data_IF_304529440141
#
_entry.id   IF_304529440141
#
_cell.length_a   1.000
_cell.length_b   1.000
_cell.length_c   1.000
_cell.angle_alpha   90.00
_cell.angle_beta   90.00
_cell.angle_gamma   90.00
#
_symmetry.space_group_name_H-M   'P 1'
#
loop_
_entity.id
_entity.type
_entity.pdbx_description
1 polymer ?
#
# COMPACT_ATOMS: atom_id res chain seq x y z
N UNK A 1 51.70 -7.37 35.75
CA UNK A 1 50.30 -6.18 35.64
C UNK A 1 50.88 -5.06 34.61
N UNK A 2 51.01 -4.87 33.08
CA UNK A 2 49.64 -5.19 32.39
C UNK A 2 48.56 -4.32 33.03
N UNK A 3 47.29 -3.30 32.48
CA UNK A 3 47.46 -3.05 30.89
C UNK A 3 47.19 -1.63 30.86
N UNK A 4 47.88 -1.08 29.56
CA UNK A 4 46.93 -0.31 28.71
C UNK A 4 46.15 0.78 28.94
N UNK A 5 46.38 2.18 29.04
CA UNK A 5 45.01 3.21 29.28
C UNK A 5 45.48 3.76 27.80
N UNK A 6 44.10 3.04 27.03
CA UNK A 6 43.99 3.58 25.85
C UNK A 6 43.41 4.90 25.47
N UNK A 7 43.10 5.79 24.60
CA UNK A 7 42.43 6.97 24.57
C UNK A 7 41.25 6.30 24.10
N UNK A 8 39.71 7.05 24.48
CA UNK A 8 38.40 6.54 24.55
C UNK A 8 38.31 7.51 23.16
N UNK A 9 38.20 6.56 21.91
CA UNK A 9 37.21 7.00 20.95
C UNK A 9 35.95 7.28 20.97
N UNK A 10 35.77 8.13 19.69
CA UNK A 10 34.14 8.43 19.42
C UNK A 10 32.99 8.59 20.25
N UNK A 11 32.75 10.07 20.34
CA UNK A 11 31.57 10.89 20.36
C UNK A 11 31.58 11.58 19.19
N UNK A 12 31.74 11.04 18.19
CA UNK A 12 30.80 11.97 17.18
C UNK A 12 28.94 12.29 17.12
N UNK A 13 29.07 13.32 17.72
CA UNK A 13 27.80 13.93 18.29
C UNK A 13 26.99 13.71 16.42
N UNK A 14 26.25 13.05 16.58
CA UNK A 14 25.63 12.83 15.15
C UNK A 14 24.68 13.95 15.45
N UNK A 15 25.05 15.39 14.25
CA UNK A 15 23.82 16.51 14.17
C UNK A 15 22.95 16.20 13.62
N UNK A 16 21.56 16.93 14.29
CA UNK A 16 20.01 16.26 13.62
C UNK A 16 20.04 16.32 12.36
N UNK A 17 19.43 14.79 11.87
CA UNK A 17 19.66 14.17 10.65
C UNK A 17 18.72 15.41 9.95
N UNK A 18 18.71 16.07 9.12
CA UNK A 18 18.42 17.26 8.47
C UNK A 18 16.93 16.15 7.34
N UNK A 19 16.23 15.59 8.16
CA UNK A 19 14.88 15.29 6.92
C UNK A 19 14.84 16.43 6.18
N UNK A 20 15.37 15.87 4.66
CA UNK A 20 15.59 16.88 3.97
C UNK A 20 13.68 16.79 3.66
N UNK A 21 13.63 18.15 4.26
CA UNK A 21 11.95 18.71 3.60
C UNK A 21 11.84 18.40 2.33
N UNK A 22 11.19 17.27 2.01
CA UNK A 22 11.11 16.76 0.60
C UNK A 22 9.50 17.93 0.57
N UNK A 23 9.90 18.77 -0.97
CA UNK A 23 9.34 19.70 -1.96
C UNK A 23 8.06 18.75 -1.88
N UNK A 24 6.94 18.90 -1.27
CA UNK A 24 5.74 18.33 -1.34
C UNK A 24 5.06 19.43 -3.07
N UNK A 25 5.70 19.07 -4.19
CA UNK A 25 4.92 19.31 -5.38
C UNK A 25 3.78 18.79 -5.54
N UNK A 26 2.63 19.82 -5.25
CA UNK A 26 0.99 19.50 -5.67
C UNK A 26 0.33 19.24 -7.33
N UNK A 27 0.59 18.18 -7.29
CA UNK A 27 -0.06 17.81 -9.28
C UNK A 27 -1.20 17.14 -8.64
N UNK A 28 -1.86 18.05 -9.91
CA UNK A 28 -3.66 17.55 -10.68
C UNK A 28 -3.65 16.30 -10.65
N UNK A 29 -4.82 15.82 -10.14
CA UNK A 29 -4.89 14.28 -9.80
C UNK A 29 -5.22 13.89 -11.70
N UNK A 30 -5.63 14.88 -12.65
CA UNK A 30 -6.34 14.23 -13.71
C UNK A 30 -4.80 13.74 -14.58
N UNK A 31 -3.70 14.62 -14.36
CA UNK A 31 -2.33 14.54 -14.76
C UNK A 31 -1.76 13.31 -14.41
N UNK A 32 -1.78 13.07 -12.86
CA UNK A 32 -1.46 11.91 -12.61
C UNK A 32 -2.06 10.72 -13.02
N UNK A 33 -3.38 10.46 -12.97
CA UNK A 33 -4.17 9.59 -13.89
C UNK A 33 -3.98 9.11 -14.89
N UNK A 34 -3.82 10.68 -16.07
CA UNK A 34 -3.61 10.07 -17.19
C UNK A 34 -2.32 9.86 -17.27
N UNK A 35 -1.24 9.60 -16.60
CA UNK A 35 0.21 9.60 -16.70
C UNK A 35 0.01 7.69 -16.06
N UNK A 36 -0.52 7.63 -15.30
CA UNK A 36 -0.83 6.16 -14.73
C UNK A 36 -1.50 5.29 -15.80
N UNK A 37 -2.81 6.07 -16.69
CA UNK A 37 -3.18 5.10 -17.63
C UNK A 37 -2.07 5.02 -18.66
N UNK A 38 -1.61 5.76 -19.10
CA UNK A 38 -0.80 5.52 -20.54
C UNK A 38 0.71 4.11 -19.69
N UNK A 39 1.17 4.48 -18.73
CA UNK A 39 1.52 3.49 -18.05
C UNK A 39 1.08 2.53 -18.47
N UNK A 40 -0.29 2.06 -18.05
CA UNK A 40 -1.22 1.24 -18.01
C UNK A 40 -1.42 0.44 -19.53
N UNK A 41 -1.28 1.31 -20.26
CA UNK A 41 -1.12 0.81 -21.68
C UNK A 41 0.45 -0.08 -22.12
N UNK A 42 1.37 0.66 -21.06
CA UNK A 42 2.27 -0.14 -21.67
C UNK A 42 2.89 -1.57 -20.81
N UNK A 43 2.43 -1.65 -19.83
CA UNK A 43 2.67 -2.69 -18.36
C UNK A 43 1.67 -2.58 -17.97
N UNK A 44 0.92 -4.00 -16.95
CA UNK A 44 0.15 -3.93 -15.99
C UNK A 44 0.82 -2.91 -14.70
N UNK A 45 0.21 -2.22 -13.96
CA UNK A 45 0.56 -1.39 -13.08
C UNK A 45 0.45 -2.18 -11.78
N UNK A 46 1.66 -1.80 -10.63
CA UNK A 46 1.99 -2.04 -9.77
C UNK A 46 0.83 -2.19 -8.46
N UNK A 47 0.59 -3.03 -7.45
CA UNK A 47 -0.31 -2.69 -6.49
C UNK A 47 -0.18 -1.54 -5.94
N UNK A 48 1.35 -0.42 -5.56
CA UNK A 48 1.26 0.55 -5.70
C UNK A 48 0.33 1.23 -6.22
N UNK A 49 0.79 1.51 -7.51
CA UNK A 49 0.15 2.22 -8.21
C UNK A 49 -1.16 2.28 -8.71
N UNK A 50 -1.81 1.19 -8.39
CA UNK A 50 -3.45 1.10 -8.36
C UNK A 50 -3.71 2.06 -7.03
N UNK A 51 -3.17 1.71 -6.18
CA UNK A 51 -3.65 2.56 -4.86
C UNK A 51 -3.53 3.84 -5.03
N UNK A 52 -2.86 4.34 -5.26
CA UNK A 52 -2.51 5.75 -5.80
C UNK A 52 -3.52 6.42 -7.07
N UNK A 53 -4.25 5.38 -8.32
CA UNK A 53 -5.20 5.38 -8.55
C UNK A 53 -6.61 5.79 -8.14
N UNK A 54 -6.94 4.52 -7.59
CA UNK A 54 -7.94 4.55 -5.96
C UNK A 54 -7.99 5.65 -5.56
N UNK A 55 -6.61 6.32 -4.85
CA UNK A 55 -6.91 7.17 -4.07
C UNK A 55 -7.15 8.56 -4.97
N UNK A 56 -6.19 8.62 -5.86
CA UNK A 56 -6.82 9.82 -6.86
C UNK A 56 -8.04 9.64 -7.15
N UNK A 57 -8.95 9.31 -7.53
CA UNK A 57 -10.28 9.08 -8.14
C UNK A 57 -11.28 9.29 -6.97
N UNK A 58 -10.96 8.46 -5.63
CA UNK A 58 -12.03 8.86 -4.39
C UNK A 58 -11.52 10.44 -4.31
N UNK A 59 -10.65 11.14 -4.22
CA UNK A 59 -10.34 12.24 -3.79
C UNK A 59 -11.32 13.93 -5.11
N UNK A 60 -10.89 12.91 -6.06
CA UNK A 60 -11.70 13.98 -6.97
C UNK A 60 -13.32 13.72 -7.14
N UNK A 61 -13.95 12.62 -6.77
CA UNK A 61 -15.30 12.50 -6.56
C UNK A 61 -15.93 12.82 -5.61
N UNK A 62 -15.16 13.43 -4.65
CA UNK A 62 -15.84 14.16 -3.25
C UNK A 62 -16.65 13.40 -2.89
N UNK A 63 -17.03 11.98 -3.03
CA UNK A 63 -17.97 10.82 -2.11
C UNK A 63 -16.77 10.77 -0.86
N UNK A 64 -17.38 10.72 0.08
CA UNK A 64 -16.88 9.80 1.06
C UNK A 64 -16.88 8.33 0.85
N UNK A 65 -16.32 7.50 -0.02
CA UNK A 65 -15.96 6.15 -0.69
C UNK A 65 -15.65 5.44 0.42
N UNK A 66 -16.15 3.76 0.59
CA UNK A 66 -15.53 2.87 1.66
C UNK A 66 -13.71 3.06 0.92
N UNK A 67 -13.11 3.00 2.36
CA UNK A 67 -11.72 3.22 2.38
C UNK A 67 -10.99 1.91 2.76
N UNK A 68 -10.20 1.25 2.01
CA UNK A 68 -9.40 0.00 2.00
C UNK A 68 -8.52 -0.11 3.45
N UNK A 69 -8.85 -0.38 4.99
CA UNK A 69 -7.64 -0.57 5.75
C UNK A 69 -6.63 -1.95 5.89
N UNK A 70 -6.01 -1.83 6.51
CA UNK A 70 -5.22 -2.33 7.18
C UNK A 70 -6.05 -3.45 8.23
N UNK A 71 -7.01 -3.29 8.83
CA UNK A 71 -8.18 -4.22 9.23
C UNK A 71 -9.34 -4.53 8.73
N UNK A 72 -9.59 -4.10 7.09
CA UNK A 72 -10.00 -4.60 6.32
C UNK A 72 -9.48 -5.51 5.59
N UNK A 73 -8.13 -5.36 5.45
CA UNK A 73 -7.19 -6.85 4.97
C UNK A 73 -7.17 -7.81 5.95
N UNK A 74 -7.20 -7.60 6.84
CA UNK A 74 -6.94 -9.22 7.91
C UNK A 74 -8.52 -9.22 7.86
N UNK A 75 -9.53 -8.83 7.45
CA UNK A 75 -11.08 -9.44 7.60
C UNK A 75 -10.95 -10.08 6.38
N UNK A 76 -10.61 -9.64 5.35
CA UNK A 76 -10.21 -10.44 3.77
C UNK A 76 -9.87 -11.67 4.18
N UNK A 77 -8.59 -11.60 4.71
CA UNK A 77 -7.94 -12.97 4.98
C UNK A 77 -8.91 -14.03 5.86
N UNK A 78 -9.31 -13.49 6.83
CA UNK A 78 -9.82 -14.90 7.57
C UNK A 78 -10.77 -15.06 7.30
N UNK A 79 -11.98 -14.25 6.36
CA UNK A 79 -12.90 -14.18 5.43
C UNK A 79 -12.55 -15.37 3.97
N UNK A 80 -11.69 -14.95 4.23
CA UNK A 80 -11.19 -16.17 2.77
C UNK A 80 -10.99 -17.43 3.17
N UNK A 81 -10.57 -17.42 4.25
CA UNK A 81 -10.07 -19.29 4.94
C UNK A 81 -11.80 -19.98 5.37
N UNK A 82 -12.57 -18.96 5.20
CA UNK A 82 -14.03 -19.39 5.91
C UNK A 82 -15.20 -19.30 4.96
N UNK A 83 -14.50 -18.95 3.64
CA UNK A 83 -15.35 -18.96 2.44
C UNK A 83 -16.54 -17.74 2.70
N UNK A 84 -16.17 -16.93 3.54
CA UNK A 84 -17.41 -15.86 3.82
C UNK A 84 -17.04 -14.57 2.94
N UNK A 85 -16.37 -14.53 1.96
CA UNK A 85 -15.74 -12.79 1.10
C UNK A 85 -17.26 -12.53 0.62
N UNK A 86 -18.06 -12.85 0.26
CA UNK A 86 -19.36 -12.61 -0.56
C UNK A 86 -20.08 -11.70 0.89
N UNK A 87 -20.29 -12.67 1.54
CA UNK A 87 -20.64 -11.68 3.10
C UNK A 87 -20.41 -10.84 3.18
N UNK A 88 -18.28 -10.23 3.54
CA UNK A 88 -17.38 -9.50 3.92
C UNK A 88 -17.88 -8.31 2.93
N UNK A 89 -18.09 -8.06 1.68
CA UNK A 89 -18.06 -7.66 0.85
C UNK A 89 -20.01 -6.75 0.53
N UNK A 90 -20.24 -7.48 1.02
CA UNK A 90 -22.02 -6.83 1.19
C UNK A 90 -22.01 -5.81 2.58
N UNK A 91 -21.58 -6.44 3.40
CA UNK A 91 -21.19 -5.68 5.32
C UNK A 91 -20.73 -4.20 4.91
N UNK A 92 -19.19 -4.35 3.74
CA UNK A 92 -18.63 -3.34 3.54
C UNK A 92 -19.13 -2.30 2.62
N UNK A 93 -20.01 -2.49 2.12
CA UNK A 93 -20.83 -1.65 0.89
C UNK A 93 -20.13 -1.92 -0.07
N UNK A 94 -19.40 -3.28 -0.43
CA UNK A 94 -18.69 -2.92 -2.09
C UNK A 94 -18.48 -4.16 -3.31
N UNK A 95 -18.06 -3.86 -3.71
CA UNK A 95 -18.26 -5.59 -5.10
C UNK A 95 -17.73 -6.51 -4.28
N UNK A 96 -18.05 -7.79 -5.20
CA UNK A 96 -17.66 -8.69 -4.54
C UNK A 96 -16.14 -8.93 -5.16
N UNK A 97 -16.26 -8.35 -6.92
CA UNK A 97 -14.95 -8.06 -7.43
C UNK A 97 -13.91 -7.36 -6.92
N UNK A 98 -14.18 -6.16 -6.41
CA UNK A 98 -13.08 -5.12 -5.03
C UNK A 98 -13.37 -6.18 -4.24
N UNK A 99 -13.75 -6.42 -3.32
CA UNK A 99 -13.44 -7.65 -2.40
C UNK A 99 -12.07 -8.92 -2.72
N UNK A 100 -12.63 -9.35 -4.12
CA UNK A 100 -11.55 -10.82 -4.31
C UNK A 100 -9.93 -9.87 -5.22
N UNK A 101 -10.29 -8.53 -5.86
CA UNK A 101 -9.02 -8.36 -6.26
C UNK A 101 -8.10 -7.82 -5.27
N UNK A 102 -9.26 -6.86 -3.88
CA UNK A 102 -8.09 -6.33 -2.68
C UNK A 102 -7.59 -7.68 -2.17
N UNK A 103 -8.07 -8.89 -2.08
CA UNK A 103 -7.42 -10.21 -1.27
C UNK A 103 -6.25 -10.48 -1.84
N UNK A 104 -6.57 -10.29 -3.38
CA UNK A 104 -5.55 -10.89 -4.16
C UNK A 104 -4.39 -10.32 -3.70
N UNK A 105 -4.25 -8.77 -4.33
CA UNK A 105 -3.54 -7.95 -3.74
C UNK A 105 -2.66 -8.24 -2.02
N UNK A 106 -3.45 -8.60 -1.17
CA UNK A 106 -3.21 -8.64 0.49
C UNK A 106 -1.86 -9.75 -0.11
N UNK A 107 -2.43 -10.64 -0.32
CA UNK A 107 -1.91 -12.16 -0.57
C UNK A 107 -0.36 -11.72 -1.28
N UNK A 108 -0.52 -11.44 -2.59
CA UNK A 108 0.81 -10.98 -3.25
C UNK A 108 1.80 -10.30 -2.01
N UNK A 109 1.41 -8.89 -1.46
CA UNK A 109 1.89 -8.34 -0.94
C UNK A 109 2.70 -9.17 0.32
N UNK A 110 1.83 -10.18 1.03
CA UNK A 110 2.89 -11.30 2.18
C UNK A 110 3.34 -11.68 1.77
N UNK A 111 3.66 -12.73 0.01
CA UNK A 111 4.49 -13.74 -0.44
C UNK A 111 3.38 -14.91 0.00
N UNK A 112 2.16 -14.67 0.17
CA UNK A 112 1.08 -15.93 0.37
C UNK A 112 0.48 -16.38 -1.37
N UNK A 113 1.75 -17.58 -2.02
CA UNK A 113 1.26 -17.94 -3.07
C UNK A 113 -0.19 -18.74 -3.03
N UNK A 114 -1.05 -18.29 -3.54
CA UNK A 114 -2.71 -18.60 -4.22
C UNK A 114 -2.08 -19.58 -4.49
N UNK A 115 -2.66 -21.17 -4.44
CA UNK A 115 -2.47 -22.87 -4.38
C UNK A 115 -3.61 -22.36 -5.72
N UNK A 116 -2.95 -22.54 -6.66
CA UNK A 116 -4.15 -22.39 -8.28
C UNK A 116 -4.08 -21.16 -8.84
N UNK A 117 -3.20 -20.77 -10.30
CA UNK A 117 -3.38 -21.53 -11.38
C UNK A 117 -1.99 -21.03 -11.98
N UNK A 118 -1.68 -21.64 -13.45
CA UNK A 118 -1.64 -22.92 -13.90
C UNK A 118 -0.68 -23.17 -13.67
#
# INVERSE_FOLDING_TARGET
MMEDDAPSTGTEEGGPTERSGGLIVPVEGEFLLNLLNEVGRHRALTDTETDVIEEIVRAESGEQDFRWTARHDRMLIDASQRRGIHRLARDLGVSDGAAYQRLARVRRRRGIRVRGEP
#
